data_IF_033799955685
#
_entry.id   IF_033799955685
#
_cell.length_a   1.000
_cell.length_b   1.000
_cell.length_c   1.000
_cell.angle_alpha   90.00
_cell.angle_beta   90.00
_cell.angle_gamma   90.00
#
_symmetry.space_group_name_H-M   'P 1'
#
loop_
_entity.id
_entity.type
_entity.pdbx_description
1 polymer ?
#
# COMPACT_ATOMS: atom_id res chain seq x y z
N UNK A 1 -13.99 8.84 25.52
CA UNK A 1 -12.63 8.65 25.88
C UNK A 1 -11.78 9.99 25.80
N UNK A 2 -11.17 10.41 26.28
CA UNK A 2 -10.35 11.41 26.42
C UNK A 2 -8.71 11.30 25.81
N UNK A 3 -8.38 11.96 24.68
CA UNK A 3 -6.60 11.49 24.22
C UNK A 3 -6.08 13.11 24.14
N UNK A 4 -5.68 13.16 24.82
CA UNK A 4 -4.19 14.24 24.53
C UNK A 4 -3.40 14.34 23.74
N UNK A 5 -2.58 14.99 23.19
CA UNK A 5 -1.73 14.55 22.32
C UNK A 5 -0.65 15.79 22.74
N UNK A 6 0.62 15.67 23.14
CA UNK A 6 1.44 16.57 23.62
C UNK A 6 2.66 16.86 22.93
N UNK A 7 3.00 18.12 22.80
CA UNK A 7 4.24 18.21 21.64
C UNK A 7 4.15 18.13 19.95
N UNK A 8 3.01 18.68 19.83
CA UNK A 8 2.09 19.03 18.27
C UNK A 8 2.89 20.95 17.91
N UNK A 9 3.72 20.25 16.73
CA UNK A 9 4.21 21.50 16.31
C UNK A 9 3.00 22.53 15.93
N UNK A 10 2.93 23.77 16.36
CA UNK A 10 1.98 24.62 16.47
C UNK A 10 1.53 25.25 15.37
N UNK A 11 2.75 25.69 14.00
CA UNK A 11 2.39 25.63 13.36
C UNK A 11 1.60 25.41 12.35
N UNK A 12 2.14 23.55 12.60
CA UNK A 12 1.53 22.70 11.38
C UNK A 12 0.01 22.45 11.99
N UNK A 13 -0.10 22.46 13.19
CA UNK A 13 -1.71 22.35 14.22
C UNK A 13 -2.60 23.30 13.52
N UNK A 14 -1.85 24.44 12.99
CA UNK A 14 -2.86 25.92 12.53
C UNK A 14 -3.12 25.49 11.25
N UNK A 15 -2.12 25.44 10.05
CA UNK A 15 -2.65 24.71 9.06
C UNK A 15 -3.32 23.65 8.63
N UNK A 16 -3.25 22.66 9.50
CA UNK A 16 -4.44 21.53 9.81
C UNK A 16 -5.51 21.84 10.00
N UNK A 17 -5.54 22.08 11.33
CA UNK A 17 -7.10 22.89 12.01
C UNK A 17 -7.66 23.87 10.84
N UNK A 18 -6.75 24.82 10.27
CA UNK A 18 -7.49 25.66 8.87
C UNK A 18 -8.04 24.41 7.60
N UNK A 19 -7.34 23.94 7.07
CA UNK A 19 -7.68 22.65 6.37
C UNK A 19 -9.41 21.64 6.75
N UNK A 20 -9.06 21.19 8.03
CA UNK A 20 -10.44 20.83 8.36
C UNK A 20 -11.56 21.46 8.68
N UNK A 21 -11.24 23.14 8.69
CA UNK A 21 -12.43 23.90 8.59
C UNK A 21 -12.70 24.00 7.19
N UNK A 22 -12.06 24.18 6.19
CA UNK A 22 -12.35 24.09 4.58
C UNK A 22 -12.55 22.45 4.78
N UNK A 23 -12.60 21.93 4.67
CA UNK A 23 -13.38 20.64 4.48
C UNK A 23 -14.64 20.63 5.26
N UNK A 24 -14.95 21.16 5.66
CA UNK A 24 -16.13 21.25 6.90
C UNK A 24 -16.24 20.13 7.77
N UNK A 25 -14.70 19.42 8.34
CA UNK A 25 -14.73 18.26 9.15
C UNK A 25 -14.32 18.74 10.62
N UNK A 26 -15.19 18.08 11.34
CA UNK A 26 -14.76 17.97 12.87
C UNK A 26 -13.25 17.83 13.11
N UNK A 27 -12.38 18.45 13.97
CA UNK A 27 -11.53 18.74 14.11
C UNK A 27 -10.87 17.00 14.73
N UNK A 28 -11.46 16.60 15.27
CA UNK A 28 -11.31 14.84 15.73
C UNK A 28 -11.32 14.15 14.37
N UNK A 29 -12.65 14.42 13.42
CA UNK A 29 -12.51 13.37 12.14
C UNK A 29 -11.27 13.42 11.67
N UNK A 30 -11.07 14.82 11.18
CA UNK A 30 -9.78 14.88 10.74
C UNK A 30 -8.65 14.35 10.59
N UNK A 31 -8.81 14.54 12.24
CA UNK A 31 -7.10 13.56 13.25
C UNK A 31 -7.04 12.26 12.65
N UNK A 32 -8.59 11.58 13.21
CA UNK A 32 -8.51 10.08 12.77
C UNK A 32 -8.43 10.08 11.90
N UNK A 33 -8.62 10.39 10.49
CA UNK A 33 -8.65 10.11 9.30
C UNK A 33 -6.86 10.52 8.45
N UNK A 34 -6.56 11.52 9.20
CA UNK A 34 -4.74 11.70 9.12
C UNK A 34 -3.91 10.15 9.91
N UNK A 35 -4.38 9.79 10.83
CA UNK A 35 -3.90 8.59 11.40
C UNK A 35 -4.25 7.55 10.75
N UNK A 36 -5.10 7.19 10.15
CA UNK A 36 -5.57 6.42 9.54
C UNK A 36 -4.90 6.07 8.15
N UNK A 37 -4.89 7.17 7.24
CA UNK A 37 -3.85 7.09 6.02
C UNK A 37 -2.28 7.29 6.79
N UNK A 38 -1.81 7.67 7.79
CA UNK A 38 -0.34 7.53 8.10
C UNK A 38 0.20 6.24 8.04
N UNK A 39 -0.56 5.53 9.11
CA UNK A 39 -0.64 3.74 9.13
C UNK A 39 -0.90 2.99 7.70
N UNK A 40 -2.04 3.28 6.98
CA UNK A 40 -1.96 2.72 5.78
C UNK A 40 -0.51 3.27 4.76
N UNK A 41 0.24 3.90 4.34
CA UNK A 41 0.92 4.38 4.39
C UNK A 41 2.27 3.42 4.64
N UNK A 42 2.36 3.67 6.06
CA UNK A 42 3.21 2.83 7.03
C UNK A 42 3.56 0.92 6.58
N UNK A 43 1.71 0.70 6.41
CA UNK A 43 1.68 -1.03 6.93
C UNK A 43 2.33 -1.06 5.22
N UNK A 44 1.70 0.09 4.09
CA UNK A 44 2.02 -0.12 2.51
C UNK A 44 3.50 -0.24 2.39
N UNK A 45 4.24 0.29 2.73
CA UNK A 45 5.65 0.23 2.70
C UNK A 45 6.25 -1.30 3.13
N UNK A 46 5.61 -1.73 3.80
CA UNK A 46 5.89 -3.23 4.32
C UNK A 46 5.22 -4.54 3.61
N UNK A 47 4.33 -3.92 2.58
CA UNK A 47 4.09 -4.87 1.65
C UNK A 47 4.41 -4.91 0.31
N UNK A 48 5.24 -4.71 -0.04
CA UNK A 48 5.99 -5.19 -1.22
C UNK A 48 6.98 -5.66 -1.05
N UNK A 49 7.48 -6.72 -0.36
CA UNK A 49 8.03 -7.67 -0.53
C UNK A 49 7.37 -8.82 -1.01
N UNK A 50 6.62 -8.97 -2.28
CA UNK A 50 6.42 -9.72 -2.89
C UNK A 50 8.05 -10.29 -3.33
N UNK A 51 8.44 -11.67 -3.01
CA UNK A 51 9.70 -12.16 -2.87
C UNK A 51 9.22 -12.76 -4.59
N UNK A 52 10.87 -12.54 -5.31
CA UNK A 52 10.14 -12.77 -6.45
C UNK A 52 10.16 -14.75 -6.78
N UNK A 53 10.19 -15.52 -5.39
CA UNK A 53 9.68 -16.33 -5.28
C UNK A 53 8.40 -17.02 -5.07
N UNK A 54 7.44 -15.53 -4.77
CA UNK A 54 6.24 -15.49 -4.22
C UNK A 54 5.24 -15.65 -5.13
N UNK A 55 6.26 -15.69 -6.54
CA UNK A 55 5.09 -15.72 -7.59
C UNK A 55 4.63 -16.88 -7.55
N UNK A 56 3.53 -17.28 -7.51
CA UNK A 56 2.70 -18.25 -7.70
C UNK A 56 2.44 -18.72 -9.29
N UNK A 57 3.37 -20.06 -10.06
CA UNK A 57 2.83 -20.49 -10.96
C UNK A 57 1.61 -20.65 -11.67
N UNK A 58 1.66 -19.27 -13.12
CA UNK A 58 -0.06 -19.65 -13.51
C UNK A 58 -0.24 -20.77 -14.12
N UNK A 59 -1.45 -21.33 -13.59
CA UNK A 59 -1.87 -22.60 -14.64
C UNK A 59 -2.37 -22.05 -16.08
N UNK A 60 -2.03 -22.79 -17.23
CA UNK A 60 -2.42 -22.05 -18.09
C UNK A 60 -3.23 -23.33 -18.81
N UNK A 61 -3.51 -24.09 -18.05
CA UNK A 61 -4.77 -25.31 -18.56
C UNK A 61 -4.06 -26.70 -19.39
N UNK A 62 -5.25 -27.45 -18.95
CA UNK A 62 -4.70 -29.06 -19.60
C UNK A 62 -4.18 -28.56 -21.30
N UNK A 63 -3.11 -29.09 -21.42
CA UNK A 63 -2.32 -29.44 -22.81
C UNK A 63 -0.84 -28.50 -22.97
N UNK A 64 -1.23 -27.44 -21.10
CA UNK A 64 0.07 -26.43 -21.72
C UNK A 64 1.44 -27.03 -20.67
N UNK A 65 1.68 -28.56 -20.41
CA UNK A 65 2.25 -29.51 -19.54
C UNK A 65 4.03 -28.93 -20.31
N UNK A 66 3.63 -29.24 -21.79
CA UNK A 66 5.04 -29.29 -22.22
C UNK A 66 5.56 -28.03 -22.91
N UNK A 67 4.58 -26.97 -23.36
CA UNK A 67 4.97 -25.97 -23.67
C UNK A 67 6.46 -24.86 -23.10
N UNK A 68 6.56 -25.03 -21.83
CA UNK A 68 8.34 -24.84 -21.85
C UNK A 68 9.27 -25.88 -22.73
N UNK A 69 9.20 -27.04 -23.11
CA UNK A 69 10.43 -28.05 -23.58
C UNK A 69 10.09 -27.68 -25.04
N UNK A 70 8.84 -26.86 -25.34
CA UNK A 70 8.48 -26.55 -26.94
C UNK A 70 9.28 -24.97 -27.27
N UNK A 71 9.20 -24.00 -26.18
CA UNK A 71 9.87 -23.01 -26.25
C UNK A 71 11.04 -23.64 -26.53
N UNK A 72 11.62 -23.67 -25.76
CA UNK A 72 13.26 -24.23 -25.29
C UNK A 72 14.06 -24.83 -26.41
N UNK A 73 13.12 -25.43 -27.26
CA UNK A 73 13.95 -26.19 -28.57
C UNK A 73 13.92 -25.10 -29.61
N UNK A 74 13.08 -24.03 -29.54
CA UNK A 74 12.89 -23.23 -30.40
C UNK A 74 13.94 -22.13 -29.96
N UNK A 75 14.36 -21.44 -29.02
CA UNK A 75 15.11 -20.71 -28.34
C UNK A 75 16.47 -21.17 -28.41
N UNK A 76 16.66 -22.46 -28.07
CA UNK A 76 18.27 -22.53 -27.98
C UNK A 76 18.61 -24.04 -29.15
N UNK A 77 17.47 -23.89 -29.91
CA UNK A 77 17.99 -24.92 -31.84
C UNK A 77 18.56 -26.22 -31.19
N UNK A 78 18.04 -26.80 -30.38
CA UNK A 78 19.31 -28.29 -30.33
C UNK A 78 18.66 -29.37 -31.12
#
# INVERSE_FOLDING_TARGET
MNITIKDVDEPVFRKFKAESVRKRMKLGNALTNAMMTWLEKEQGKKKVKKHFLDLKPFDWGEGTERSSVEVDEILYAK
#
